data_IF_434578009256
#
_entry.id   IF_434578009256
#
_cell.length_a   1.000
_cell.length_b   1.000
_cell.length_c   1.000
_cell.angle_alpha   90.00
_cell.angle_beta   90.00
_cell.angle_gamma   90.00
#
_symmetry.space_group_name_H-M   'P 1'
#
loop_
_entity.id
_entity.type
_entity.pdbx_description
1 polymer ?
#
# COMPACT_ATOMS: atom_id res chain seq x y z
N UNK A 1 -18.89 -6.19 8.80
CA UNK A 1 -18.05 -6.20 8.19
C UNK A 1 -17.97 -7.44 7.54
N UNK A 2 -17.33 -7.16 5.87
CA UNK A 2 -17.92 -8.57 5.01
C UNK A 2 -16.90 -7.88 4.04
N UNK A 3 -15.59 -9.05 4.44
CA UNK A 3 -14.39 -8.23 3.00
C UNK A 3 -14.98 -9.14 1.69
N UNK A 4 -14.47 -8.39 0.96
CA UNK A 4 -15.01 -8.13 -0.36
C UNK A 4 -13.40 -8.05 -1.29
N UNK A 5 -13.36 -9.39 -2.17
CA UNK A 5 -12.73 -9.33 -3.13
C UNK A 5 -12.61 -8.57 -4.69
N UNK A 6 -13.77 -8.43 -4.89
CA UNK A 6 -14.42 -8.07 -6.09
C UNK A 6 -14.56 -6.27 -6.38
N UNK A 7 -14.27 -5.84 -7.54
CA UNK A 7 -15.06 -4.14 -7.46
C UNK A 7 -16.40 -3.92 -7.19
N UNK A 8 -16.66 -3.21 -6.03
CA UNK A 8 -17.85 -3.00 -5.62
C UNK A 8 -18.72 -2.07 -6.55
N UNK A 9 -20.00 -2.87 -6.82
CA UNK A 9 -21.06 -1.86 -7.98
C UNK A 9 -22.08 -0.97 -6.95
N UNK A 10 -21.88 0.35 -6.81
CA UNK A 10 -22.16 1.42 -6.07
C UNK A 10 -23.61 1.59 -6.91
N UNK A 11 -24.32 1.03 -7.99
CA UNK A 11 -25.59 1.53 -8.74
C UNK A 11 -26.85 0.32 -8.09
N UNK A 12 -26.18 -0.62 -7.31
CA UNK A 12 -26.87 -1.59 -7.08
C UNK A 12 -26.27 -2.29 -5.25
N UNK A 13 -26.16 -1.28 -4.26
CA UNK A 13 -25.42 -1.08 -3.05
C UNK A 13 -26.41 -2.25 -2.29
N UNK A 14 -25.27 -3.56 -2.28
CA UNK A 14 -25.96 -4.50 -1.02
C UNK A 14 -25.49 -3.59 0.47
N UNK A 15 -24.65 -2.63 0.28
CA UNK A 15 -24.05 -2.32 1.83
C UNK A 15 -24.11 -0.96 1.79
N UNK A 16 -24.38 -0.52 2.73
CA UNK A 16 -24.48 1.21 2.94
C UNK A 16 -23.16 2.22 2.83
N UNK A 17 -21.94 1.06 2.99
CA UNK A 17 -20.70 2.13 2.45
C UNK A 17 -19.98 1.13 2.69
N UNK A 18 -18.37 0.95 1.94
CA UNK A 18 -17.15 0.63 1.77
C UNK A 18 -15.96 1.17 1.92
N UNK A 19 -14.98 0.43 2.70
CA UNK A 19 -13.60 1.17 2.46
C UNK A 19 -12.83 0.29 1.33
N UNK A 20 -12.48 0.94 -0.47
CA UNK A 20 -11.60 0.59 -0.80
C UNK A 20 -10.18 1.28 -1.06
N UNK A 21 -9.64 0.34 -1.72
CA UNK A 21 -8.35 0.70 -2.00
C UNK A 21 -8.06 1.23 -3.86
N UNK A 22 -7.88 2.24 -3.89
CA UNK A 22 -7.88 2.77 -5.57
C UNK A 22 -7.67 4.08 -5.57
N UNK A 23 -7.85 5.20 -6.49
CA UNK A 23 -7.27 6.57 -7.05
C UNK A 23 -8.72 6.96 -6.63
N UNK A 24 -9.52 7.07 -5.71
CA UNK A 24 -10.88 7.55 -5.43
C UNK A 24 -12.42 7.90 -6.26
N UNK A 25 -11.83 7.04 -7.46
CA UNK A 25 -13.09 6.88 -8.58
C UNK A 25 -13.44 5.93 -8.38
N UNK A 26 -14.97 5.56 -8.40
CA UNK A 26 -15.77 4.56 -8.19
C UNK A 26 -17.29 5.22 -8.96
N UNK A 27 -18.00 5.27 -9.54
CA UNK A 27 -19.14 5.74 -10.08
C UNK A 27 -20.32 5.38 -9.41
N UNK A 28 -20.97 6.40 -9.49
CA UNK A 28 -22.23 6.25 -8.59
C UNK A 28 -22.13 6.52 -6.95
N UNK A 29 -20.68 7.12 -6.52
CA UNK A 29 -20.10 6.92 -4.80
C UNK A 29 -19.34 8.50 -4.82
N UNK A 30 -19.77 8.71 -3.36
CA UNK A 30 -19.05 10.03 -2.74
C UNK A 30 -17.62 8.86 -2.54
N UNK A 31 -16.33 9.51 -2.40
CA UNK A 31 -15.07 8.82 -1.54
C UNK A 31 -14.60 9.71 -1.31
N UNK A 32 -13.94 9.51 0.32
CA UNK A 32 -13.49 10.46 1.23
C UNK A 32 -12.21 9.79 1.44
N UNK A 33 -11.01 10.36 1.12
CA UNK A 33 -9.69 9.65 1.46
C UNK A 33 -8.97 9.27 3.11
N UNK A 34 -9.04 8.02 3.76
CA UNK A 34 -8.53 8.20 4.59
C UNK A 34 -7.29 7.86 4.68
N UNK A 35 -6.52 7.12 3.95
CA UNK A 35 -4.66 6.78 4.36
C UNK A 35 -4.39 5.78 3.18
N UNK A 36 -2.88 5.76 3.67
CA UNK A 36 -2.36 4.44 2.18
C UNK A 36 -1.69 4.88 1.06
N UNK A 37 -1.80 6.30 1.12
CA UNK A 37 -1.03 7.01 -0.05
C UNK A 37 0.34 7.37 0.57
N UNK A 38 0.66 7.04 1.14
CA UNK A 38 2.40 7.23 1.90
C UNK A 38 2.70 5.45 2.07
N UNK A 39 3.51 5.03 0.82
CA UNK A 39 3.84 3.98 0.64
C UNK A 39 5.64 3.79 0.96
N UNK A 40 5.80 2.94 2.14
CA UNK A 40 7.07 2.43 2.44
C UNK A 40 8.12 1.30 2.31
N UNK A 41 8.96 1.32 1.26
CA UNK A 41 9.86 0.19 1.89
C UNK A 41 10.29 0.10 2.82
N UNK A 42 10.29 -1.52 2.62
CA UNK A 42 9.95 -2.15 3.92
C UNK A 42 10.95 -3.48 3.47
N UNK A 43 12.45 -3.71 4.21
CA UNK A 43 13.38 -4.93 4.48
C UNK A 43 13.12 -5.71 5.16
N UNK A 44 13.31 -7.06 5.73
CA UNK A 44 13.40 -7.98 6.56
C UNK A 44 14.31 -7.22 7.83
N UNK A 45 13.94 -7.54 8.57
CA UNK A 45 14.96 -7.53 10.13
C UNK A 45 16.42 -8.21 9.92
N UNK A 46 16.53 -8.52 10.02
CA UNK A 46 17.70 -9.57 9.59
C UNK A 46 18.11 -9.21 8.09
N UNK A 47 19.44 -9.32 8.27
CA UNK A 47 20.63 -8.82 7.00
C UNK A 47 19.98 -10.07 5.81
N UNK A 48 19.32 -9.97 4.91
CA UNK A 48 19.18 -10.62 4.36
C UNK A 48 20.08 -10.56 3.44
N UNK A 49 21.39 -11.40 3.11
CA UNK A 49 22.50 -11.26 1.95
C UNK A 49 23.38 -10.30 3.29
N UNK A 50 24.77 -10.53 2.80
CA UNK A 50 25.98 -10.00 2.87
C UNK A 50 25.73 -8.46 2.51
N UNK A 51 24.70 -7.84 1.86
CA UNK A 51 24.61 -6.58 1.46
C UNK A 51 24.19 -5.38 1.93
N UNK A 52 24.79 -4.23 2.61
CA UNK A 52 23.97 -3.21 2.83
C UNK A 52 23.12 -2.51 1.89
N UNK A 53 21.48 -1.81 2.04
CA UNK A 53 21.35 -1.40 1.52
C UNK A 53 21.55 0.11 2.17
N UNK A 54 21.83 1.20 1.38
CA UNK A 54 23.11 2.62 1.58
C UNK A 54 22.04 3.25 0.71
N UNK A 55 21.90 2.87 -0.32
CA UNK A 55 21.46 3.59 -1.51
C UNK A 55 20.52 3.17 -2.37
N UNK A 56 19.46 3.83 -2.97
CA UNK A 56 18.38 3.30 -3.81
C UNK A 56 19.07 2.06 -5.10
N UNK A 57 20.23 2.42 -5.30
CA UNK A 57 20.93 1.26 -6.45
C UNK A 57 20.73 0.20 -5.70
N UNK A 58 21.17 -0.40 -3.82
CA UNK A 58 21.07 -1.40 -3.40
C UNK A 58 20.21 -2.02 -3.75
N UNK A 59 19.01 -1.81 -3.95
CA UNK A 59 17.73 -2.28 -4.02
C UNK A 59 17.66 -3.37 -5.06
N UNK A 60 18.48 -3.03 -5.99
CA UNK A 60 18.90 -4.14 -7.82
C UNK A 60 18.99 -5.73 -7.28
N UNK A 61 20.10 -5.55 -6.05
CA UNK A 61 20.17 -6.73 -5.87
C UNK A 61 19.87 -7.71 -4.77
N UNK A 62 17.99 -7.03 -4.52
CA UNK A 62 17.38 -7.93 -4.12
C UNK A 62 15.72 -8.52 -5.21
N UNK A 63 15.58 -9.78 -4.60
CA UNK A 63 14.14 -9.81 -4.60
C UNK A 63 13.10 -8.83 -4.36
N UNK A 64 12.39 -8.20 -4.92
CA UNK A 64 11.53 -7.72 -5.54
C UNK A 64 10.31 -8.00 -5.65
N UNK A 65 9.50 -8.03 -4.03
CA UNK A 65 7.62 -8.33 -4.15
C UNK A 65 6.60 -7.60 -4.86
N UNK A 66 5.60 -7.89 -5.32
CA UNK A 66 4.91 -7.38 -6.22
C UNK A 66 3.48 -7.45 -5.61
N UNK A 67 2.64 -6.76 -5.60
CA UNK A 67 1.10 -6.37 -5.37
C UNK A 67 0.55 -6.59 -6.75
N UNK A 68 -0.89 -7.31 -7.05
CA UNK A 68 -1.45 -7.69 -7.96
C UNK A 68 -2.19 -6.35 -8.52
N UNK A 69 -2.48 -5.65 -7.22
CA UNK A 69 -3.45 -4.19 -7.44
C UNK A 69 -2.56 -3.11 -7.69
N UNK A 70 -1.17 -3.23 -7.35
CA UNK A 70 -0.18 -1.77 -7.49
C UNK A 70 1.27 -2.17 -8.48
N UNK A 71 0.85 -2.75 -9.68
CA UNK A 71 1.34 -3.47 -10.90
C UNK A 71 2.75 -2.43 -10.77
N UNK A 72 2.38 -1.22 -10.92
CA UNK A 72 3.64 -0.20 -10.98
C UNK A 72 4.71 0.34 -10.02
N UNK A 73 3.82 -0.41 -8.65
CA UNK A 73 4.70 0.35 -7.68
C UNK A 73 6.47 0.59 -7.55
N UNK A 74 7.03 -0.69 -8.04
CA UNK A 74 8.51 -0.65 -8.18
C UNK A 74 8.38 0.57 -9.25
N UNK A 75 7.95 0.16 -10.34
CA UNK A 75 8.39 1.30 -11.72
C UNK A 75 8.21 3.09 -10.84
N UNK A 76 7.07 3.49 -10.45
CA UNK A 76 6.89 4.48 -10.17
C UNK A 76 8.29 4.89 -9.10
N UNK A 77 8.43 3.97 -7.78
CA UNK A 77 9.36 4.14 -6.96
C UNK A 77 11.12 4.16 -7.70
N UNK A 78 11.21 3.58 -8.69
CA UNK A 78 12.32 3.86 -9.57
C UNK A 78 12.91 5.29 -10.16
N UNK A 79 11.58 5.42 -10.66
CA UNK A 79 11.36 7.04 -11.22
C UNK A 79 11.74 8.28 -9.96
N UNK A 80 11.07 7.99 -8.70
CA UNK A 80 11.12 8.74 -7.69
C UNK A 80 12.36 8.94 -7.14
N UNK A 81 13.13 7.78 -7.09
CA UNK A 81 14.53 7.62 -6.49
C UNK A 81 15.68 7.69 -7.91
N UNK A 82 15.20 8.00 -9.28
CA UNK A 82 16.37 8.11 -10.05
C UNK A 82 16.96 7.05 -10.42
N UNK A 83 16.38 5.63 -10.42
CA UNK A 83 17.35 4.39 -10.21
C UNK A 83 16.53 3.83 -11.59
N UNK A 84 15.89 4.52 -12.63
CA UNK A 84 15.26 3.94 -13.51
C UNK A 84 15.97 2.98 -14.71
N UNK A 85 15.74 1.86 -15.13
CA UNK A 85 16.49 0.58 -15.59
C UNK A 85 17.42 0.09 -14.90
N UNK A 86 17.78 0.02 -13.62
CA UNK A 86 18.50 -0.70 -12.23
C UNK A 86 17.48 -1.63 -11.90
N UNK A 87 16.50 -1.69 -12.44
CA UNK A 87 15.46 -2.58 -11.24
C UNK A 87 14.41 -3.13 -12.66
N UNK A 88 14.28 -4.50 -12.42
CA UNK A 88 13.21 -4.65 -13.52
C UNK A 88 11.94 -4.94 -12.50
N UNK A 89 11.06 -3.71 -12.44
CA UNK A 89 10.35 -3.25 -12.24
C UNK A 89 8.95 -4.73 -11.51
N UNK A 90 8.96 -5.69 -13.04
CA UNK A 90 7.65 -6.83 -13.19
C UNK A 90 8.67 -8.34 -12.47
N UNK A 91 9.63 -8.27 -12.51
CA UNK A 91 10.48 -9.52 -11.85
C UNK A 91 10.12 -9.54 -9.96
N UNK A 92 10.09 -11.17 -10.19
CA UNK A 92 9.32 -11.59 -8.70
C UNK A 92 7.92 -11.64 -8.46
N UNK A 93 7.95 -12.42 -7.43
CA UNK A 93 6.64 -13.11 -6.95
C UNK A 93 5.45 -11.87 -6.58
N UNK A 94 4.10 -12.58 -6.96
CA UNK A 94 3.66 -11.96 -7.03
C UNK A 94 2.43 -12.00 -5.79
N UNK A 95 2.21 -11.07 -4.74
CA UNK A 95 0.72 -11.25 -3.89
C UNK A 95 -0.45 -10.96 -4.15
N UNK A 96 -1.27 -11.03 -3.55
CA UNK A 96 -3.09 -10.24 -3.41
C UNK A 96 -3.64 -9.80 -2.82
N UNK A 97 -2.30 -10.30 -1.71
CA UNK A 97 -2.74 -9.71 -0.19
C UNK A 97 -1.27 -8.97 0.51
N UNK A 98 -1.50 -7.63 0.88
CA UNK A 98 -0.52 -6.28 1.63
C UNK A 98 0.05 -7.40 3.07
N UNK A 99 -1.06 -8.05 3.35
CA UNK A 99 -0.58 -8.74 4.92
C UNK A 99 0.27 -9.86 4.82
N UNK A 100 -0.11 -11.13 3.44
CA UNK A 100 1.09 -11.93 3.16
C UNK A 100 2.68 -11.45 2.77
N UNK A 101 2.40 -10.38 2.14
CA UNK A 101 3.82 -10.02 1.14
C UNK A 101 4.65 -9.51 2.65
N UNK A 102 3.88 -8.78 3.20
CA UNK A 102 4.57 -8.01 4.59
C UNK A 102 5.05 -9.38 5.46
N UNK A 103 4.27 -10.44 5.50
CA UNK A 103 4.93 -11.77 6.13
C UNK A 103 6.09 -12.07 5.47
N UNK A 104 6.18 -12.26 3.55
CA UNK A 104 7.15 -12.67 3.59
C UNK A 104 8.37 -11.97 3.32
N UNK A 105 8.09 -10.59 3.61
CA UNK A 105 9.99 -9.50 3.90
C UNK A 105 10.35 -10.74 5.22
N UNK A 106 9.31 -10.29 6.45
CA UNK A 106 9.57 -11.17 7.76
C UNK A 106 10.62 -12.08 7.51
N UNK A 107 10.08 -13.03 6.49
CA UNK A 107 10.64 -14.35 6.61
C UNK A 107 11.71 -14.40 5.56
N UNK A 108 12.16 -13.36 4.93
CA UNK A 108 13.69 -12.83 4.44
C UNK A 108 12.96 -12.82 2.83
N UNK A 109 12.13 -13.22 2.14
CA UNK A 109 11.86 -12.95 0.61
C UNK A 109 12.36 -12.14 -0.30
N UNK A 110 12.45 -10.55 0.03
CA UNK A 110 12.79 -9.93 -0.53
C UNK A 110 12.68 -8.47 0.09
N UNK A 111 12.61 -7.16 -0.65
CA UNK A 111 11.68 -5.94 -0.67
C UNK A 111 10.32 -6.10 -0.82
N UNK A 112 9.83 -5.02 -0.37
CA UNK A 112 8.19 -4.56 -0.24
C UNK A 112 8.48 -3.06 -0.47
N UNK A 113 7.14 -3.06 -1.24
CA UNK A 113 6.73 -1.63 -1.17
C UNK A 113 5.59 -2.24 -0.63
N UNK A 114 4.62 -1.09 0.59
CA UNK A 114 3.25 -1.16 0.93
C UNK A 114 2.67 -0.09 2.09
N UNK A 115 1.75 0.00 1.71
CA UNK A 115 1.11 1.40 1.93
C UNK A 115 1.48 1.44 3.56
N UNK A 116 2.14 3.09 4.01
CA UNK A 116 2.45 2.38 5.60
C UNK A 116 1.73 2.27 6.69
N UNK A 117 0.42 2.88 6.59
CA UNK A 117 -0.62 2.62 7.77
C UNK A 117 -0.86 0.56 7.45
N UNK A 118 -0.78 0.17 6.96
CA UNK A 118 -0.58 -1.48 7.02
C UNK A 118 0.35 -1.91 7.68
N UNK A 119 2.10 -1.50 7.53
CA UNK A 119 3.06 -1.90 8.38
C UNK A 119 3.74 -1.22 9.27
N UNK A 120 2.71 -0.41 10.14
CA UNK A 120 3.63 0.77 11.01
C UNK A 120 3.36 -0.20 11.88
N UNK A 121 3.03 -0.93 12.76
CA UNK A 121 3.05 -1.56 13.78
C UNK A 121 4.44 -2.73 13.68
N UNK A 122 4.55 -3.49 12.69
CA UNK A 122 6.11 -4.25 12.44
C UNK A 122 7.33 -3.41 12.65
N UNK A 123 7.11 -1.72 11.76
CA UNK A 123 7.98 -1.12 11.99
C UNK A 123 8.74 -0.88 13.14
N UNK A 124 7.92 -0.34 13.87
CA UNK A 124 7.46 0.03 15.42
C UNK A 124 8.28 -1.39 16.18
N UNK A 125 7.29 -2.36 16.09
CA UNK A 125 8.18 -3.50 16.95
C UNK A 125 9.67 -3.95 16.14
N UNK A 126 10.16 -3.93 15.42
CA UNK A 126 11.03 -3.76 14.76
C UNK A 126 11.33 -5.42 14.19
N UNK A 127 10.17 -5.71 13.65
CA UNK A 127 10.02 -7.43 12.45
C UNK A 127 10.60 -6.91 11.49
N UNK A 128 10.28 -5.54 10.45
CA UNK A 128 10.33 -5.34 9.76
C UNK A 128 11.15 -3.63 9.70
N UNK A 129 12.28 -3.66 8.60
CA UNK A 129 12.89 -2.39 9.13
C UNK A 129 12.65 -1.19 7.66
N UNK A 130 13.02 0.23 7.71
CA UNK A 130 13.10 0.61 6.30
C UNK A 130 14.51 0.89 6.42
N UNK A 131 14.63 0.33 4.96
CA UNK A 131 16.42 0.40 4.70
C UNK A 131 17.00 1.54 4.31
N UNK A 132 16.28 2.81 4.17
CA UNK A 132 17.34 3.71 3.59
C UNK A 132 15.99 5.33 4.64
N UNK A 133 16.39 4.99 5.78
CA UNK A 133 15.79 5.84 7.02
C UNK A 133 16.51 7.46 6.33
N UNK A 134 17.00 7.97 5.60
CA UNK A 134 17.65 9.19 5.69
C UNK A 134 17.29 9.62 4.28
N UNK A 135 17.23 9.21 3.45
CA UNK A 135 16.05 9.32 1.86
C UNK A 135 14.55 9.90 2.11
N UNK A 136 14.47 10.75 1.01
CA UNK A 136 12.72 11.17 1.49
C UNK A 136 12.10 10.30 1.68
N UNK A 137 10.93 10.42 2.68
CA UNK A 137 9.79 9.67 2.76
C UNK A 137 10.42 7.91 3.05
N UNK A 138 11.89 8.35 4.14
CA UNK A 138 12.33 7.64 4.34
C UNK A 138 12.68 6.08 3.44
N UNK A 139 13.00 6.58 1.64
CA UNK A 139 13.22 5.32 0.60
C UNK A 139 11.70 5.20 0.53
N UNK A 140 10.64 5.79 0.66
CA UNK A 140 9.27 5.40 0.23
C UNK A 140 8.65 6.41 -0.85
N UNK A 141 7.58 6.21 -1.58
CA UNK A 141 7.02 7.15 -2.10
C UNK A 141 5.54 7.63 -1.80
N UNK A 142 5.29 8.74 -2.54
CA UNK A 142 3.88 9.27 -2.21
C UNK A 142 2.71 8.67 -3.69
N UNK A 143 2.06 7.94 -3.10
CA UNK A 143 1.24 7.30 -4.51
C UNK A 143 -0.10 7.91 -4.57
N UNK A 144 -0.91 7.96 -5.71
CA UNK A 144 -1.96 8.40 -6.14
C UNK A 144 -3.46 7.59 -5.64
N UNK A 145 -2.68 6.51 -5.04
CA UNK A 145 -3.68 5.22 -4.84
C UNK A 145 -3.34 5.22 -3.03
N UNK A 146 -4.80 4.89 -2.54
CA UNK A 146 -4.77 5.08 -1.32
C UNK A 146 -6.08 4.67 -0.39
N UNK A 147 -6.33 4.42 0.95
CA UNK A 147 -7.62 3.58 1.20
C UNK A 147 -8.98 4.86 1.22
N UNK A 148 -10.00 4.37 0.73
CA UNK A 148 -10.77 5.55 0.24
C UNK A 148 -12.27 5.02 1.39
N UNK A 149 -13.33 5.48 2.18
CA UNK A 149 -14.50 5.58 2.84
C UNK A 149 -15.32 5.93 1.46
N UNK A 150 -15.91 4.97 0.96
CA UNK A 150 -17.33 5.08 -0.17
C UNK A 150 -18.39 4.39 0.22
N UNK A 151 -19.39 5.75 -0.24
CA UNK A 151 -20.40 5.17 -0.32
C UNK A 151 -21.56 5.87 -1.37
N UNK A 152 -22.73 5.36 -1.66
CA UNK A 152 -24.02 5.66 -2.59
C UNK A 152 -24.00 6.84 -2.94
N UNK A 153 -24.39 7.44 -3.84
CA UNK A 153 -24.98 8.69 -4.10
C UNK A 153 -26.27 9.28 -2.68
N UNK A 154 -27.03 8.36 -3.14
CA UNK A 154 -28.43 7.93 -2.99
C UNK A 154 -28.45 7.67 -1.21
N UNK A 155 -27.18 7.31 -0.65
CA UNK A 155 -27.45 7.37 0.90
C UNK A 155 -27.13 8.03 1.45
N UNK A 156 -26.53 9.80 1.39
CA UNK A 156 -26.05 10.25 1.97
C UNK A 156 -26.49 11.09 3.30
N UNK A 157 -27.88 10.53 3.40
CA UNK A 157 -28.88 11.01 4.44
C UNK A 157 -29.01 9.78 5.12
N UNK A 158 -28.15 8.89 5.36
CA UNK A 158 -28.61 7.94 6.59
C UNK A 158 -27.74 8.08 7.90
N UNK A 159 -28.49 8.63 8.69
CA UNK A 159 -27.83 9.35 10.14
C UNK A 159 -26.69 8.03 10.52
N UNK A 160 -26.72 7.45 10.21
CA UNK A 160 -26.17 6.10 11.00
C UNK A 160 -24.64 6.49 10.34
N UNK A 161 -25.20 6.67 9.18
CA UNK A 161 -23.68 6.39 7.73
C UNK A 161 -22.99 8.25 7.95
N UNK A 162 -23.78 8.82 8.34
CA UNK A 162 -23.40 10.45 8.37
C UNK A 162 -22.30 10.09 9.96
N UNK A 163 -22.96 9.50 11.09
CA UNK A 163 -22.11 9.67 11.94
C UNK A 163 -20.74 8.63 12.15
N UNK A 164 -20.59 7.65 11.51
CA UNK A 164 -19.70 6.61 10.72
C UNK A 164 -18.46 7.34 10.48
N UNK A 165 -19.25 8.27 9.40
CA UNK A 165 -18.45 9.27 8.23
C UNK A 165 -17.26 9.96 9.33
N UNK A 166 -17.99 10.72 10.34
CA UNK A 166 -17.81 12.01 10.65
C UNK A 166 -16.55 11.46 11.96
N UNK A 167 -17.11 10.36 12.44
CA UNK A 167 -15.86 9.20 13.65
C UNK A 167 -14.67 8.90 12.55
N UNK A 168 -15.04 8.31 11.42
CA UNK A 168 -14.09 7.70 10.54
C UNK A 168 -12.92 8.81 10.17
N UNK A 169 -13.18 9.96 9.56
CA UNK A 169 -11.78 11.32 9.09
C UNK A 169 -12.12 12.64 10.02
N UNK A 170 -12.37 12.07 11.13
CA UNK A 170 -12.30 13.08 12.57
C UNK A 170 -10.51 12.93 13.28
#
# INVERSE_FOLDING_TARGET
FVPYVHSYDFTRPELDCAILFGDGHWPGAHAHHITGNEVALIAPRTKVADWPIHTPRDVARYTLLRHVTVPEAWLRWSETHGVEGLIDPLAGPQFDQFQTMIRAVMAGMGLALVPRCLVQDEITAGLVREPLPDADLRGGYRSDVGYWFCYPEGRTQLHALQCFREWLLA
#
